data_IF_803640914469
#
_entry.id   IF_803640914469
#
_cell.length_a   1.000
_cell.length_b   1.000
_cell.length_c   1.000
_cell.angle_alpha   90.00
_cell.angle_beta   90.00
_cell.angle_gamma   90.00
#
_symmetry.space_group_name_H-M   'P 1'
#
loop_
_entity.id
_entity.type
_entity.pdbx_description
1 polymer ?
#
# COMPACT_ATOMS: atom_id res chain seq x y z
N UNK A 1 -13.80 1.51 13.84
CA UNK A 1 -13.04 2.42 12.56
C UNK A 1 -11.40 1.40 11.97
N UNK A 2 -11.94 1.26 10.26
CA UNK A 2 -10.38 0.90 9.75
C UNK A 2 -10.08 1.92 8.86
N UNK A 3 -8.77 1.78 8.85
CA UNK A 3 -8.12 2.86 7.91
C UNK A 3 -8.67 2.43 6.18
N UNK A 4 -8.84 2.66 5.51
CA UNK A 4 -9.59 2.50 4.01
C UNK A 4 -8.56 3.38 3.55
N UNK A 5 -7.74 2.89 2.39
CA UNK A 5 -7.20 3.19 1.13
C UNK A 5 -7.69 2.59 0.14
N UNK A 6 -8.12 3.89 -0.76
CA UNK A 6 -9.08 3.81 -1.93
C UNK A 6 -8.41 4.34 -3.45
N UNK A 7 -7.95 3.72 -4.25
CA UNK A 7 -7.47 4.00 -5.17
C UNK A 7 -6.30 4.55 -5.67
N UNK A 8 -5.08 4.33 -3.90
CA UNK A 8 -4.02 4.80 -3.88
C UNK A 8 -3.02 4.72 -5.29
N UNK A 9 -2.36 5.47 -5.90
CA UNK A 9 -1.23 5.41 -6.48
C UNK A 9 -0.06 6.30 -6.09
N UNK A 10 1.27 5.83 -6.13
CA UNK A 10 2.32 6.67 -6.07
C UNK A 10 3.02 6.56 -7.46
N UNK A 11 3.92 7.65 -8.05
CA UNK A 11 4.66 7.47 -8.56
C UNK A 11 6.33 8.34 -8.21
N UNK A 12 6.99 8.14 -8.59
CA UNK A 12 8.72 8.64 -7.52
C UNK A 12 10.22 8.33 -9.19
N UNK A 13 10.53 10.06 -9.59
CA UNK A 13 11.17 9.73 -10.76
C UNK A 13 10.46 9.19 -11.78
N UNK A 14 8.94 9.38 -12.37
CA UNK A 14 8.90 8.56 -13.52
C UNK A 14 8.47 7.10 -13.42
N UNK A 15 8.99 6.43 -12.38
CA UNK A 15 8.61 5.03 -11.87
C UNK A 15 7.20 4.91 -10.74
N UNK A 16 6.37 3.69 -11.29
CA UNK A 16 5.36 3.78 -10.23
C UNK A 16 5.73 2.59 -9.29
N UNK A 17 5.94 3.38 -8.27
CA UNK A 17 6.08 2.82 -6.64
C UNK A 17 4.87 1.97 -6.22
N UNK A 18 3.56 2.65 -6.15
CA UNK A 18 2.22 2.10 -6.00
C UNK A 18 1.47 1.87 -7.20
N UNK A 19 1.28 1.22 -7.80
CA UNK A 19 0.21 0.57 -8.73
C UNK A 19 -1.38 1.21 -8.13
N UNK A 20 -2.16 1.57 -9.19
CA UNK A 20 -3.79 1.71 -8.69
C UNK A 20 -4.19 0.73 -7.43
N UNK A 21 -3.99 0.88 -6.04
CA UNK A 21 -4.37 -0.04 -5.65
C UNK A 21 -5.54 0.20 -4.41
N UNK A 22 -6.15 -0.66 -3.91
CA UNK A 22 -7.42 -0.28 -2.51
C UNK A 22 -7.49 -1.45 -1.59
N UNK A 23 -7.42 -1.24 -0.74
CA UNK A 23 -6.35 -2.04 0.82
C UNK A 23 -7.67 -1.29 2.05
N UNK A 24 -8.14 -2.60 2.80
CA UNK A 24 -8.79 -1.94 4.24
C UNK A 24 -7.90 -2.37 5.35
N UNK A 25 -7.10 -1.72 5.90
CA UNK A 25 -6.51 -2.22 7.44
C UNK A 25 -7.37 -2.45 8.34
N UNK A 26 -7.49 -3.49 9.14
CA UNK A 26 -8.59 -3.55 10.24
C UNK A 26 -7.89 -3.11 11.35
N UNK A 27 -8.58 -2.41 12.32
CA UNK A 27 -8.13 -1.91 13.44
C UNK A 27 -8.32 -4.06 14.42
N UNK A 28 -7.46 -3.52 15.03
CA UNK A 28 -7.31 -4.54 15.75
C UNK A 28 -6.85 -5.88 15.92
N UNK A 29 -6.39 -5.59 14.39
CA UNK A 29 -5.32 -6.86 14.01
C UNK A 29 -4.04 -6.49 13.35
N UNK A 30 -3.12 -7.52 13.25
CA UNK A 30 -1.64 -7.41 12.97
C UNK A 30 -2.22 -7.45 11.73
N UNK A 31 -1.84 -6.21 10.57
CA UNK A 31 -1.70 -6.40 8.91
C UNK A 31 -0.54 -6.48 8.67
N UNK A 32 -0.43 -7.17 7.49
CA UNK A 32 1.08 -7.89 7.27
C UNK A 32 1.06 -7.71 5.53
N UNK A 33 1.99 -6.80 5.67
CA UNK A 33 1.98 -6.59 3.65
C UNK A 33 3.31 -7.40 3.18
N UNK A 34 3.05 -8.62 2.06
CA UNK A 34 3.54 -9.68 1.73
C UNK A 34 4.22 -9.33 0.16
N UNK A 35 5.83 -9.33 -0.09
CA UNK A 35 6.37 -9.10 -1.24
C UNK A 35 7.27 -8.65 -1.65
N UNK A 36 8.43 -9.17 -2.51
CA UNK A 36 9.62 -8.72 -2.55
C UNK A 36 9.81 -7.93 -2.66
N UNK A 37 11.21 -7.03 -2.35
CA UNK A 37 11.79 -5.96 -2.29
C UNK A 37 11.22 -4.82 -3.52
N UNK A 38 10.98 -3.62 -2.98
CA UNK A 38 10.50 -2.56 -4.32
C UNK A 38 9.10 -3.15 -4.99
N UNK A 39 8.58 -4.25 -4.36
CA UNK A 39 7.03 -4.10 -4.29
C UNK A 39 5.92 -3.33 -3.87
N UNK A 40 6.72 -2.37 -3.49
CA UNK A 40 5.72 -0.88 -3.13
C UNK A 40 5.20 -0.78 -1.33
N UNK A 41 5.62 -1.52 -1.10
CA UNK A 41 5.27 -2.13 0.56
C UNK A 41 5.80 -0.68 1.82
N UNK A 42 6.70 -0.37 1.78
CA UNK A 42 7.51 0.59 2.19
C UNK A 42 6.93 2.11 1.49
N UNK A 43 6.36 2.13 0.34
CA UNK A 43 6.13 3.10 -0.06
C UNK A 43 4.50 3.48 0.24
N UNK A 44 4.07 2.56 0.23
CA UNK A 44 2.23 2.58 0.65
C UNK A 44 2.13 2.51 2.76
N UNK A 45 3.14 2.73 3.41
CA UNK A 45 3.81 2.62 4.76
C UNK A 45 3.38 4.20 5.49
#
# INVERSE_FOLDING_TARGET
>A
MALDLQNVSRSVEGRMHIHPTSLTLRKGTMNVLLGPTLSGKTSLM
#
